data_IF_113060295813
#
_entry.id   IF_113060295813
#
_cell.length_a   1.000
_cell.length_b   1.000
_cell.length_c   1.000
_cell.angle_alpha   90.00
_cell.angle_beta   90.00
_cell.angle_gamma   90.00
#
_symmetry.space_group_name_H-M   'P 1'
#
loop_
_entity.id
_entity.type
_entity.pdbx_description
1 polymer ?
#
# COMPACT_ATOMS: atom_id res chain seq x y z
N UNK A 1 -4.99 -7.16 22.67
CA UNK A 1 -3.72 -6.89 22.36
C UNK A 1 -2.84 -7.37 21.62
N UNK A 2 -2.55 -7.14 20.96
CA UNK A 2 -1.90 -8.45 20.23
C UNK A 2 -0.58 -8.83 20.62
N UNK A 3 -0.14 -9.91 20.79
CA UNK A 3 1.46 -10.36 21.52
C UNK A 3 2.24 -10.37 20.56
N UNK A 4 2.34 -9.02 19.56
CA UNK A 4 3.37 -9.05 18.04
C UNK A 4 4.67 -8.36 18.94
N UNK A 5 5.49 -9.62 18.24
CA UNK A 5 6.95 -9.26 18.93
C UNK A 5 7.84 -8.09 18.03
N UNK A 6 8.70 -7.61 18.77
CA UNK A 6 9.50 -6.29 18.29
C UNK A 6 9.88 -6.53 16.66
N UNK A 7 9.86 -7.60 16.61
CA UNK A 7 10.94 -8.32 14.88
C UNK A 7 9.15 -7.94 14.10
N UNK A 8 8.42 -8.70 14.52
CA UNK A 8 6.74 -8.45 13.96
C UNK A 8 6.20 -7.13 13.82
N UNK A 9 6.24 -5.84 14.72
CA UNK A 9 6.20 -4.81 14.63
C UNK A 9 6.84 -3.95 13.72
N UNK A 10 7.94 -3.94 13.41
CA UNK A 10 9.07 -3.43 12.64
C UNK A 10 9.16 -3.61 11.67
N UNK A 11 8.78 -5.33 10.78
CA UNK A 11 7.84 -6.04 9.92
C UNK A 11 6.61 -5.11 9.42
N UNK A 12 5.68 -5.21 10.52
CA UNK A 12 4.51 -4.57 10.01
C UNK A 12 4.69 -3.38 9.76
N UNK A 13 5.33 -2.55 10.53
CA UNK A 13 5.45 -0.81 10.24
C UNK A 13 6.26 -0.89 8.84
N UNK A 14 7.36 -1.50 8.67
CA UNK A 14 7.81 -1.86 7.15
C UNK A 14 7.10 -1.75 5.82
N UNK A 15 5.86 -2.35 6.21
CA UNK A 15 4.82 -3.14 5.14
C UNK A 15 4.08 -2.02 4.78
N UNK A 16 3.73 -0.92 6.13
CA UNK A 16 2.41 -0.29 6.25
C UNK A 16 3.21 1.24 5.19
N UNK A 17 5.08 1.35 5.35
CA UNK A 17 5.34 2.45 5.09
C UNK A 17 5.58 2.19 3.18
N UNK A 18 5.59 0.84 2.88
CA UNK A 18 6.04 0.20 2.11
C UNK A 18 4.50 0.38 0.81
N UNK A 19 3.28 0.32 1.39
CA UNK A 19 2.38 0.56 0.63
C UNK A 19 1.90 1.94 0.46
N UNK A 20 2.66 2.87 1.10
CA UNK A 20 2.54 4.10 1.18
C UNK A 20 2.80 4.63 -0.05
N UNK A 21 4.58 4.11 -0.43
CA UNK A 21 4.94 4.29 -1.21
C UNK A 21 5.05 3.99 -2.84
N UNK A 22 4.18 2.37 -2.73
CA UNK A 22 3.42 1.90 -3.77
C UNK A 22 2.40 2.34 -4.50
N UNK A 23 1.41 3.01 -3.14
CA UNK A 23 0.39 4.05 -3.31
C UNK A 23 0.74 5.12 -4.63
N UNK A 24 1.53 5.68 -3.57
CA UNK A 24 2.43 7.14 -4.78
C UNK A 24 2.93 6.92 -6.00
N UNK A 25 3.69 6.12 -6.15
CA UNK A 25 4.19 5.15 -7.55
C UNK A 25 3.15 4.82 -8.37
N UNK A 26 2.46 4.35 -7.90
CA UNK A 26 1.03 3.37 -8.90
C UNK A 26 0.08 4.91 -9.47
N UNK A 27 -0.19 5.89 -8.33
CA UNK A 27 -0.63 7.01 -8.72
C UNK A 27 0.28 7.74 -10.02
N UNK A 28 1.74 7.79 -10.24
CA UNK A 28 2.35 8.56 -10.40
C UNK A 28 2.76 8.03 -12.39
N UNK A 29 2.57 6.67 -12.21
CA UNK A 29 2.15 5.87 -12.91
C UNK A 29 1.15 5.91 -13.82
N UNK A 30 -0.36 6.19 -13.38
CA UNK A 30 -1.38 6.21 -13.54
C UNK A 30 -1.18 7.55 -14.47
N UNK A 31 -0.89 8.76 -13.55
CA UNK A 31 -0.81 9.88 -14.60
C UNK A 31 0.29 9.59 -15.70
N UNK A 32 1.47 9.64 -15.91
CA UNK A 32 1.97 9.08 -17.07
C UNK A 32 1.27 8.21 -18.02
N UNK A 33 0.66 7.10 -17.60
CA UNK A 33 0.00 6.24 -18.67
C UNK A 33 -0.70 6.67 -20.29
N UNK A 34 -0.45 6.88 -20.97
CA UNK A 34 -1.44 7.09 -21.91
C UNK A 34 -2.13 6.27 -22.73
N UNK A 35 -2.21 4.91 -22.48
CA UNK A 35 -3.00 3.65 -22.64
C UNK A 35 -4.00 3.70 -21.60
N UNK A 36 -5.75 3.47 -21.73
CA UNK A 36 -6.64 3.70 -20.66
C UNK A 36 -6.58 2.62 -19.91
N UNK A 37 -6.36 1.27 -20.60
CA UNK A 37 -6.04 -0.27 -19.58
C UNK A 37 -5.23 -0.07 -18.67
N UNK A 38 -3.87 0.25 -18.79
CA UNK A 38 -2.35 0.18 -18.60
C UNK A 38 -2.71 1.65 -17.28
N UNK A 39 -3.72 2.75 -17.38
CA UNK A 39 -3.72 3.88 -16.50
C UNK A 39 -4.57 3.41 -15.12
N UNK A 40 -6.10 2.50 -15.75
CA UNK A 40 -6.42 2.36 -15.01
C UNK A 40 -5.99 0.80 -13.96
N UNK A 41 -5.61 0.20 -15.12
CA UNK A 41 -4.38 -1.13 -13.99
C UNK A 41 -3.84 -0.27 -12.93
N UNK A 42 -3.15 1.10 -13.13
CA UNK A 42 -2.50 1.38 -11.76
C UNK A 42 -2.77 2.36 -11.09
N UNK A 43 -4.63 2.81 -11.32
CA UNK A 43 -5.24 3.39 -10.19
C UNK A 43 -5.62 2.43 -9.43
N UNK A 44 -6.01 1.32 -10.29
CA UNK A 44 -6.72 -0.42 -9.35
C UNK A 44 -5.66 -0.17 -8.26
N UNK A 45 -4.65 -0.69 -8.75
CA UNK A 45 -2.71 -0.74 -7.81
C UNK A 45 -2.78 0.36 -7.12
N UNK A 46 -2.83 1.18 -6.91
CA UNK A 46 -3.10 2.38 -6.03
C UNK A 46 -3.99 2.31 -5.21
N UNK A 47 -5.33 2.18 -5.53
CA UNK A 47 -6.58 1.75 -3.78
C UNK A 47 -5.95 0.51 -3.26
N UNK A 48 -5.60 -0.18 -4.33
CA UNK A 48 -5.31 -1.83 -3.44
C UNK A 48 -4.23 -1.65 -2.55
N UNK A 49 -3.19 -0.77 -2.66
CA UNK A 49 -2.22 -0.67 -1.46
C UNK A 49 -2.95 0.32 -0.47
N UNK A 50 -3.45 1.07 -0.71
CA UNK A 50 -4.26 2.04 0.61
C UNK A 50 -5.37 1.05 1.71
N UNK A 51 -5.86 0.00 0.57
CA UNK A 51 -6.80 -0.95 1.28
C UNK A 51 -5.89 -2.08 2.13
N UNK A 52 -4.94 -2.44 1.53
CA UNK A 52 -3.95 -2.72 2.53
C UNK A 52 -2.96 -2.50 3.51
N UNK A 53 -3.05 -1.34 3.18
CA UNK A 53 -2.22 -0.29 4.16
C UNK A 53 -3.42 -0.57 5.43
N UNK A 54 -4.65 -0.08 5.34
CA UNK A 54 -5.61 0.09 6.16
C UNK A 54 -6.09 -1.37 7.02
N UNK A 55 -5.77 -2.30 6.01
CA UNK A 55 -5.64 -4.02 6.58
C UNK A 55 -4.69 -4.11 7.91
N UNK A 56 -3.49 -3.52 7.22
CA UNK A 56 -2.56 -3.43 8.52
C UNK A 56 -1.70 -3.08 9.83
N UNK A 57 -2.64 -1.89 9.30
CA UNK A 57 -2.67 -0.95 10.10
C UNK A 57 -4.09 -1.68 11.42
N UNK A 58 -4.35 -2.15 11.24
CA UNK A 58 -5.71 -3.12 12.48
C UNK A 58 -4.87 -3.87 13.32
N UNK A 59 -3.76 -4.46 12.71
CA UNK A 59 -3.02 -5.53 13.22
C UNK A 59 -2.29 -4.54 14.85
N UNK A 60 -2.13 -2.86 14.92
CA UNK A 60 -1.41 -2.45 15.94
C UNK A 60 -2.88 -1.91 16.53
N UNK A 61 -3.34 -2.35 16.95
CA UNK A 61 -4.76 -1.57 17.49
C UNK A 61 -5.11 -2.56 18.34
#
# INVERSE_FOLDING_TARGET
MANISELDLQNLRHLIGGYDTTHCKMKEYAECATDSSVKQFFEKGARSAMDNKQQLMKFLQ
#
